data_IF_692656854557
#
_entry.id   IF_692656854557
#
_cell.length_a   1.000
_cell.length_b   1.000
_cell.length_c   1.000
_cell.angle_alpha   90.00
_cell.angle_beta   90.00
_cell.angle_gamma   90.00
#
_symmetry.space_group_name_H-M   'P 1'
#
loop_
_entity.id
_entity.type
_entity.pdbx_description
1 polymer ?
#
# COMPACT_ATOMS: atom_id res chain seq x y z
N UNK A 1 5.89 60.86 -50.19
CA UNK A 1 4.83 60.09 -49.89
C UNK A 1 4.97 59.16 -49.50
N UNK A 2 5.33 58.50 -48.70
CA UNK A 2 5.29 57.56 -47.83
C UNK A 2 4.23 56.55 -47.70
N UNK A 3 3.24 55.97 -47.66
CA UNK A 3 2.52 54.59 -47.34
C UNK A 3 3.08 54.18 -46.39
N UNK A 4 2.54 53.77 -45.07
CA UNK A 4 2.95 53.16 -44.01
C UNK A 4 1.96 51.58 -44.22
N UNK A 5 3.09 50.68 -44.23
CA UNK A 5 2.64 48.84 -44.13
C UNK A 5 2.06 48.66 -42.94
N UNK A 6 0.59 49.12 -42.78
CA UNK A 6 -0.09 48.44 -41.49
C UNK A 6 0.45 46.86 -41.63
N UNK A 7 1.03 46.34 -40.77
CA UNK A 7 1.44 44.77 -40.28
C UNK A 7 0.22 44.50 -39.53
N UNK A 8 -0.82 44.03 -39.79
CA UNK A 8 -1.90 43.75 -39.18
C UNK A 8 -1.41 42.07 -38.34
N UNK A 9 -1.00 42.37 -37.42
CA UNK A 9 0.09 41.14 -36.62
C UNK A 9 -1.75 40.24 -35.72
N UNK A 10 -2.13 39.16 -36.54
CA UNK A 10 -2.95 37.76 -36.20
C UNK A 10 -2.16 37.44 -35.06
N UNK A 11 -2.40 38.05 -33.96
CA UNK A 11 -2.41 37.53 -32.89
C UNK A 11 -3.30 35.66 -32.81
N UNK A 12 -2.51 35.28 -33.36
CA UNK A 12 -3.45 33.75 -32.78
C UNK A 12 -3.19 33.36 -31.08
N UNK A 13 -4.81 33.82 -30.25
CA UNK A 13 -4.77 33.57 -29.60
C UNK A 13 -4.75 32.38 -29.67
N UNK A 14 -4.48 31.58 -29.13
CA UNK A 14 -4.70 29.93 -28.72
C UNK A 14 -5.75 30.02 -27.82
N UNK A 15 -6.87 29.74 -27.69
CA UNK A 15 -8.12 29.61 -26.72
C UNK A 15 -7.43 28.88 -25.67
N UNK A 16 -7.43 29.27 -25.13
CA UNK A 16 -7.26 29.17 -23.67
C UNK A 16 -8.03 27.17 -23.52
N UNK A 17 -7.52 26.35 -22.96
CA UNK A 17 -8.21 25.09 -22.33
C UNK A 17 -9.23 25.39 -21.83
N UNK A 18 -10.88 25.57 -21.92
CA UNK A 18 -11.85 26.30 -21.32
C UNK A 18 -12.51 24.91 -20.40
N UNK A 19 -11.92 23.77 -20.60
CA UNK A 19 -12.59 22.53 -20.01
C UNK A 19 -11.67 21.90 -18.60
N UNK A 20 -11.91 21.36 -17.71
CA UNK A 20 -11.21 20.27 -16.88
C UNK A 20 -12.22 18.73 -17.10
N UNK A 21 -11.21 17.98 -16.52
CA UNK A 21 -11.50 16.50 -16.97
C UNK A 21 -11.28 15.77 -15.41
N UNK A 22 -12.19 15.10 -14.89
CA UNK A 22 -11.63 13.77 -13.83
C UNK A 22 -11.86 12.35 -14.64
N UNK A 23 -10.79 11.64 -14.45
CA UNK A 23 -10.24 10.38 -14.49
C UNK A 23 -10.57 9.39 -13.90
N UNK A 24 -11.37 8.54 -14.10
CA UNK A 24 -11.39 7.05 -12.63
C UNK A 24 -10.91 6.07 -13.45
N UNK A 25 -10.16 5.75 -13.17
CA UNK A 25 -9.82 4.22 -13.63
C UNK A 25 -11.06 3.07 -12.57
N UNK A 26 -11.57 2.36 -12.85
CA UNK A 26 -12.46 1.62 -11.96
C UNK A 26 -11.59 -0.36 -12.67
N UNK A 27 -11.62 -1.08 -11.13
CA UNK A 27 -10.44 -2.22 -11.61
C UNK A 27 -11.65 -3.30 -11.01
N UNK A 28 -11.85 -3.72 -12.29
CA UNK A 28 -12.91 -5.04 -11.77
C UNK A 28 -12.26 -6.21 -12.17
N UNK A 29 -12.61 -7.48 -10.84
CA UNK A 29 -11.91 -8.98 -11.92
C UNK A 29 -12.03 -9.19 -13.11
N UNK A 30 -12.73 -9.14 -13.89
CA UNK A 30 -13.16 -9.17 -15.45
C UNK A 30 -12.73 -8.11 -16.41
N UNK A 31 -12.77 -6.96 -15.95
CA UNK A 31 -12.09 -6.05 -16.74
C UNK A 31 -11.29 -4.95 -16.22
N UNK A 32 -10.94 -3.73 -16.91
CA UNK A 32 -10.66 -2.44 -16.33
C UNK A 32 -11.70 -1.28 -16.80
N UNK A 33 -11.64 -0.38 -16.58
CA UNK A 33 -12.48 0.66 -17.12
C UNK A 33 -12.08 2.33 -16.92
N UNK A 34 -12.22 3.12 -17.74
CA UNK A 34 -11.71 4.41 -17.35
C UNK A 34 -13.37 5.10 -18.24
N UNK A 35 -13.31 5.71 -16.96
CA UNK A 35 -14.39 7.07 -16.91
C UNK A 35 -14.07 8.33 -16.72
N UNK A 36 -13.98 8.98 -17.84
CA UNK A 36 -13.80 10.84 -17.88
C UNK A 36 -14.94 11.62 -17.82
N UNK A 37 -15.21 12.58 -16.99
CA UNK A 37 -16.18 13.51 -16.95
C UNK A 37 -15.45 14.55 -17.22
N UNK A 38 -16.39 15.48 -18.15
CA UNK A 38 -15.96 16.77 -18.69
C UNK A 38 -16.68 17.83 -17.78
N UNK A 39 -15.91 18.97 -17.51
CA UNK A 39 -16.55 20.17 -16.95
C UNK A 39 -15.84 21.41 -17.72
N UNK A 40 -16.63 22.37 -17.57
CA UNK A 40 -16.80 23.84 -18.48
C UNK A 40 -17.62 24.09 -19.55
N UNK A 41 -16.96 24.66 -20.98
CA UNK A 41 -17.90 24.92 -21.77
C UNK A 41 -17.68 23.94 -23.05
N UNK A 42 -19.00 24.09 -23.88
CA UNK A 42 -19.22 23.11 -24.80
C UNK A 42 -18.01 23.48 -25.89
N UNK A 43 -17.06 22.25 -26.55
CA UNK A 43 -16.09 22.03 -27.26
C UNK A 43 -15.90 21.01 -27.66
N UNK A 44 -15.34 21.19 -29.25
CA UNK A 44 -14.86 19.55 -29.27
C UNK A 44 -13.27 19.97 -29.16
N UNK A 45 -13.17 18.63 -28.81
CA UNK A 45 -11.39 17.85 -28.13
C UNK A 45 -11.03 16.41 -29.24
N UNK A 46 -10.02 16.62 -28.87
CA UNK A 46 -9.18 15.52 -29.55
C UNK A 46 -9.17 14.57 -28.53
N UNK A 47 -8.79 12.84 -28.26
CA UNK A 47 -8.58 11.92 -28.22
C UNK A 47 -7.50 10.77 -29.29
N UNK A 48 -6.44 11.53 -29.65
CA UNK A 48 -5.87 10.75 -30.58
C UNK A 48 -6.12 11.09 -31.95
N UNK A 49 -6.76 9.92 -32.67
CA UNK A 49 -7.54 10.19 -34.01
C UNK A 49 -9.13 10.61 -33.93
N UNK A 50 -9.56 10.17 -32.65
CA UNK A 50 -11.48 10.19 -32.45
C UNK A 50 -11.69 12.28 -31.91
N UNK A 51 -12.12 12.88 -32.72
CA UNK A 51 -13.27 14.26 -32.27
C UNK A 51 -14.12 14.28 -31.73
N UNK A 52 -13.78 14.36 -30.30
CA UNK A 52 -15.26 14.44 -29.31
C UNK A 52 -15.76 15.73 -28.87
N UNK A 53 -17.14 15.68 -29.28
CA UNK A 53 -18.10 16.74 -29.19
C UNK A 53 -18.52 16.63 -27.51
N UNK A 54 -17.94 18.21 -26.60
CA UNK A 54 -18.58 18.20 -25.37
C UNK A 54 -19.72 19.49 -25.48
N UNK A 55 -20.86 18.79 -25.39
CA UNK A 55 -21.85 19.37 -24.77
C UNK A 55 -22.85 19.43 -23.54
N UNK A 56 -23.33 20.34 -23.47
CA UNK A 56 -24.63 20.44 -22.18
C UNK A 56 -25.85 19.86 -22.66
N UNK A 57 -25.69 19.10 -21.53
CA UNK A 57 -27.02 18.04 -22.16
C UNK A 57 -28.09 18.44 -20.11
N UNK A 58 -29.39 18.38 -20.61
CA UNK A 58 -29.99 18.11 -19.38
C UNK A 58 -31.30 16.72 -19.15
N UNK A 59 -30.83 15.95 -20.41
CA UNK A 59 -31.20 15.00 -20.33
C UNK A 59 -31.13 13.90 -18.76
N UNK A 60 -31.80 12.83 -18.34
CA UNK A 60 -31.81 12.41 -17.32
C UNK A 60 -31.08 10.80 -17.99
N UNK A 61 -29.66 10.49 -16.99
CA UNK A 61 -29.18 9.59 -17.26
C UNK A 61 -28.65 9.30 -15.99
N UNK A 62 -28.48 7.59 -15.77
CA UNK A 62 -27.79 7.33 -14.29
C UNK A 62 -26.74 7.04 -14.24
N UNK A 63 -25.72 7.47 -15.67
CA UNK A 63 -24.10 8.10 -14.93
C UNK A 63 -23.86 9.68 -15.70
N UNK A 64 -25.11 10.14 -15.51
CA UNK A 64 -25.02 11.76 -15.58
C UNK A 64 -24.43 12.34 -14.48
N UNK A 65 -23.65 13.12 -14.43
CA UNK A 65 -23.10 13.91 -13.11
C UNK A 65 -23.56 15.53 -13.30
N UNK A 66 -24.16 16.01 -12.19
CA UNK A 66 -24.01 17.87 -12.49
C UNK A 66 -23.47 18.24 -12.54
N UNK A 67 -23.53 19.10 -13.55
CA UNK A 67 -22.96 19.98 -14.32
C UNK A 67 -21.85 19.59 -15.23
N UNK A 68 -22.03 18.11 -15.37
CA UNK A 68 -21.09 17.67 -16.33
C UNK A 68 -20.99 17.91 -17.72
N UNK A 69 -20.12 18.07 -18.77
CA UNK A 69 -20.64 17.80 -20.04
C UNK A 69 -20.67 16.67 -20.51
N UNK A 70 -21.89 16.32 -21.71
CA UNK A 70 -21.87 15.15 -22.24
C UNK A 70 -20.74 14.85 -23.31
N UNK A 71 -20.48 13.52 -23.92
CA UNK A 71 -18.98 13.40 -24.76
C UNK A 71 -20.13 12.30 -25.81
N UNK A 72 -20.05 13.10 -27.21
CA UNK A 72 -21.26 12.50 -28.05
C UNK A 72 -22.29 12.02 -27.52
N UNK A 73 -23.11 13.01 -27.25
CA UNK A 73 -24.31 12.24 -26.52
C UNK A 73 -24.39 11.41 -25.39
N UNK A 74 -23.11 10.95 -24.96
CA UNK A 74 -22.85 10.49 -23.50
C UNK A 74 -22.66 10.95 -22.44
N UNK A 75 -23.11 10.56 -21.23
CA UNK A 75 -23.01 11.70 -19.86
C UNK A 75 -21.31 11.08 -19.72
N UNK A 76 -20.70 9.99 -20.40
CA UNK A 76 -19.40 9.95 -19.45
C UNK A 76 -18.87 9.70 -20.69
N UNK A 77 -17.65 9.65 -21.08
CA UNK A 77 -16.52 8.86 -21.95
C UNK A 77 -15.93 7.78 -20.96
N UNK A 78 -16.37 6.35 -21.43
CA UNK A 78 -16.39 5.04 -21.02
C UNK A 78 -15.18 4.52 -21.97
N UNK A 79 -13.71 3.75 -21.37
CA UNK A 79 -13.51 2.94 -22.19
C UNK A 79 -13.16 2.22 -21.23
N UNK A 80 -13.17 0.54 -22.05
CA UNK A 80 -12.79 -0.77 -21.27
C UNK A 80 -11.96 -1.10 -22.30
N UNK A 81 -11.14 -1.71 -20.85
CA UNK A 81 -9.68 -2.70 -21.21
C UNK A 81 -9.97 -3.93 -20.68
N UNK A 82 -8.28 -4.56 -20.64
CA UNK A 82 -8.56 -5.54 -20.26
C UNK A 82 -8.75 -5.93 -18.27
N UNK A 83 -8.73 -7.35 -17.77
CA UNK A 83 -8.60 -7.28 -16.60
C UNK A 83 -6.84 -7.00 -16.42
N UNK A 84 -6.76 -6.48 -15.43
CA UNK A 84 -5.36 -6.17 -14.24
C UNK A 84 -5.40 -6.91 -12.97
N UNK A 85 -4.28 -6.88 -12.43
CA UNK A 85 -3.89 -7.97 -11.59
C UNK A 85 -4.96 -6.98 -10.39
N UNK A 86 -5.44 -8.00 -9.58
CA UNK A 86 -5.98 -6.85 -8.37
C UNK A 86 -4.85 -6.71 -8.04
N UNK A 87 -5.48 -5.04 -7.30
CA UNK A 87 -3.78 -4.24 -6.63
C UNK A 87 -4.09 -4.24 -5.36
N UNK A 88 -5.64 -4.93 -4.63
CA UNK A 88 -5.86 -5.40 -3.17
C UNK A 88 -6.82 -6.02 -2.93
N UNK A 89 -6.80 -6.92 -2.30
CA UNK A 89 -7.90 -7.89 -2.01
C UNK A 89 -8.33 -8.17 -0.19
N UNK A 90 -9.92 -8.53 -0.21
CA UNK A 90 -10.23 -8.75 1.25
C UNK A 90 -10.93 -9.99 1.24
N UNK A 91 -10.71 -10.36 2.22
CA UNK A 91 -10.52 -11.86 2.80
C UNK A 91 -11.12 -12.11 4.16
N UNK A 92 -11.81 -13.46 4.72
CA UNK A 92 -12.41 -14.01 6.02
C UNK A 92 -10.87 -14.89 5.53
N UNK A 93 -9.88 -14.57 7.24
CA UNK A 93 -8.65 -15.53 7.40
C UNK A 93 -10.05 -16.61 7.97
N UNK A 94 -9.31 -17.67 7.53
CA UNK A 94 -9.75 -18.89 8.37
C UNK A 94 -8.79 -19.48 8.78
N UNK A 95 -8.80 -20.11 10.39
CA UNK A 95 -9.57 -20.42 11.10
C UNK A 95 -10.20 -19.07 12.10
N UNK A 96 -9.18 -18.13 12.12
CA UNK A 96 -10.03 -16.90 12.72
C UNK A 96 -11.39 -15.97 12.99
N UNK A 97 -11.37 -16.02 11.72
CA UNK A 97 -12.90 -15.62 11.20
C UNK A 97 -12.52 -13.66 10.93
N UNK A 98 -11.45 -13.37 11.42
CA UNK A 98 -11.17 -12.28 11.03
C UNK A 98 -11.02 -11.65 9.34
N UNK A 99 -11.66 -10.31 9.15
CA UNK A 99 -11.44 -9.65 7.41
C UNK A 99 -9.84 -9.06 7.50
N UNK A 100 -9.41 -9.81 6.62
CA UNK A 100 -8.27 -8.95 6.29
C UNK A 100 -7.83 -8.62 5.22
N UNK A 101 -7.06 -7.08 4.57
CA UNK A 101 -7.13 -6.43 3.76
C UNK A 101 -5.73 -6.44 3.25
N UNK A 102 -5.06 -7.44 1.81
CA UNK A 102 -4.05 -7.82 1.12
C UNK A 102 -3.90 -6.77 0.45
N UNK A 103 -2.93 -5.86 0.98
CA UNK A 103 -2.33 -4.65 -0.32
C UNK A 103 -1.14 -4.99 -1.31
N UNK A 104 -1.52 -5.53 -2.93
CA UNK A 104 -0.39 -5.47 -3.59
C UNK A 104 0.09 -4.19 -4.33
N UNK A 105 -0.32 -2.86 -4.00
CA UNK A 105 -0.13 -1.85 -4.32
C UNK A 105 -0.67 -1.22 -3.38
N UNK A 106 -0.14 0.12 -2.79
CA UNK A 106 -0.33 1.09 -2.04
C UNK A 106 -2.20 1.40 -2.04
N UNK A 107 -2.90 0.99 -0.93
CA UNK A 107 -4.29 1.28 -0.36
C UNK A 107 -4.07 2.43 0.37
N UNK A 108 -5.37 3.66 -0.10
CA UNK A 108 -5.02 4.82 0.64
C UNK A 108 -6.52 4.72 1.73
N UNK A 109 -7.26 3.94 1.06
CA UNK A 109 -8.68 3.75 2.07
C UNK A 109 -9.24 2.61 1.53
N UNK A 110 -10.22 1.94 2.51
CA UNK A 110 -10.99 0.77 1.95
C UNK A 110 -12.14 0.72 2.57
N UNK A 111 -12.88 0.18 1.92
CA UNK A 111 -14.64 0.21 2.26
C UNK A 111 -15.41 -1.39 1.82
N UNK A 112 -16.10 -1.41 3.05
CA UNK A 112 -17.22 -3.23 2.84
C UNK A 112 -18.86 -2.60 2.68
N UNK A 113 -19.49 -2.92 2.01
CA UNK A 113 -20.77 -2.84 1.87
C UNK A 113 -21.41 -3.90 1.87
N UNK A 114 -21.64 -4.51 3.03
CA UNK A 114 -23.24 -5.43 3.40
C UNK A 114 -24.40 -5.11 3.58
N UNK A 115 -25.17 -4.29 2.76
CA UNK A 115 -26.32 -3.75 3.15
C UNK A 115 -26.17 -2.38 3.81
N UNK A 116 -24.62 -2.07 4.59
CA UNK A 116 -24.94 -0.46 4.39
C UNK A 116 -22.90 -0.53 4.51
N UNK A 117 -22.47 0.93 4.34
CA UNK A 117 -20.96 1.14 3.71
C UNK A 117 -20.43 0.88 5.53
N UNK A 118 -19.06 0.41 5.39
CA UNK A 118 -18.12 0.47 6.31
C UNK A 118 -16.85 0.78 6.13
N UNK A 119 -15.74 1.43 6.73
CA UNK A 119 -14.72 1.40 6.40
C UNK A 119 -13.85 0.60 7.15
N UNK A 120 -13.05 0.08 6.24
CA UNK A 120 -12.04 -1.14 7.08
C UNK A 120 -10.91 -1.17 7.32
N UNK A 121 -10.16 -0.18 6.74
CA UNK A 121 -8.91 0.44 7.13
C UNK A 121 -8.31 2.11 6.56
N UNK A 122 -7.38 2.58 6.77
CA UNK A 122 -6.84 3.20 6.33
C UNK A 122 -5.70 3.12 5.54
N UNK A 123 -4.44 4.00 5.00
CA UNK A 123 -3.81 3.78 4.37
C UNK A 123 -3.09 2.18 4.69
N UNK A 124 -2.60 1.58 3.36
CA UNK A 124 -2.13 -0.23 3.61
C UNK A 124 -1.03 0.19 2.95
N UNK A 125 -0.01 0.30 3.22
CA UNK A 125 1.57 -0.25 2.39
C UNK A 125 1.57 -1.32 1.01
N UNK A 126 2.01 -1.19 0.11
CA UNK A 126 2.10 -2.37 -1.28
C UNK A 126 3.35 -3.41 -0.02
N UNK A 127 2.55 -4.65 -0.29
CA UNK A 127 2.83 -5.74 0.47
C UNK A 127 2.59 -5.85 1.79
N UNK A 128 1.91 -5.14 2.19
CA UNK A 128 1.31 -5.38 4.06
C UNK A 128 0.07 -5.98 3.55
N UNK A 129 -0.27 -6.72 5.10
CA UNK A 129 -1.77 -7.18 4.94
C UNK A 129 -1.94 -6.93 6.45
N UNK A 130 -3.29 -6.20 6.87
CA UNK A 130 -3.96 -5.76 7.53
C UNK A 130 -4.76 -6.24 8.07
N UNK A 131 -5.06 -6.64 9.71
CA UNK A 131 -6.30 -7.02 9.72
C UNK A 131 -7.73 -5.66 9.57
N UNK A 132 -8.47 -5.97 9.38
CA UNK A 132 -9.79 -4.84 9.12
C UNK A 132 -10.97 -4.36 10.03
N UNK A 133 -10.98 -3.99 10.55
CA UNK A 133 -12.10 -3.50 11.49
C UNK A 133 -12.92 -2.54 11.17
N UNK A 134 -14.29 -3.29 10.29
CA UNK A 134 -15.21 -2.15 10.25
C UNK A 134 -15.84 -1.35 10.65
N UNK A 135 -15.73 -0.08 10.77
CA UNK A 135 -16.81 0.91 11.62
C UNK A 135 -18.18 1.69 10.54
N UNK A 136 -18.58 2.17 10.72
CA UNK A 136 -19.88 2.61 9.87
C UNK A 136 -19.48 4.21 9.46
N UNK A 137 -19.09 4.20 7.87
CA UNK A 137 -18.40 4.95 7.60
C UNK A 137 -19.16 5.05 5.79
N UNK A 138 -19.41 6.03 5.26
CA UNK A 138 -19.87 5.93 4.15
C UNK A 138 -18.50 6.41 3.33
N UNK A 139 -18.49 6.05 1.78
CA UNK A 139 -17.12 6.43 1.54
C UNK A 139 -17.03 7.71 1.06
N UNK A 140 -16.02 8.65 1.35
CA UNK A 140 -15.59 9.59 1.02
C UNK A 140 -14.17 9.70 -0.14
N UNK A 141 -14.52 10.05 -0.80
CA UNK A 141 -13.76 9.64 -1.71
C UNK A 141 -12.72 11.07 -2.46
N UNK A 142 -11.62 11.03 -1.56
CA UNK A 142 -10.98 13.02 -1.86
C UNK A 142 -10.96 13.41 -3.44
N UNK A 143 -10.91 12.64 -4.19
CA UNK A 143 -10.38 13.24 -5.44
C UNK A 143 -11.96 13.66 -6.44
N UNK A 144 -13.24 13.05 -5.75
CA UNK A 144 -14.65 13.14 -6.50
C UNK A 144 -15.38 14.17 -6.01
N UNK A 145 -16.14 14.81 -7.10
CA UNK A 145 -17.14 15.89 -6.63
C UNK A 145 -18.32 14.13 -6.08
N UNK A 146 -19.16 14.90 -5.38
CA UNK A 146 -20.27 14.27 -4.51
C UNK A 146 -21.24 13.64 -5.30
N UNK A 147 -21.04 14.26 -6.60
CA UNK A 147 -21.97 13.81 -7.87
C UNK A 147 -21.86 12.21 -7.99
N UNK A 148 -20.17 12.46 -8.75
CA UNK A 148 -19.49 11.40 -9.16
C UNK A 148 -19.00 10.47 -8.34
N UNK A 149 -19.03 10.57 -6.91
CA UNK A 149 -18.95 9.66 -6.08
C UNK A 149 -20.40 8.81 -5.95
N UNK A 150 -21.43 9.53 -5.80
CA UNK A 150 -22.67 8.99 -5.59
C UNK A 150 -22.60 8.16 -6.78
N UNK A 151 -22.65 8.51 -8.38
CA UNK A 151 -23.15 7.66 -9.49
C UNK A 151 -21.98 6.44 -9.79
N UNK A 152 -20.75 6.40 -9.34
CA UNK A 152 -19.80 5.49 -9.17
C UNK A 152 -20.62 4.51 -7.84
N UNK A 153 -20.40 5.25 -6.84
CA UNK A 153 -20.92 3.66 -5.75
C UNK A 153 -21.90 3.23 -6.38
N UNK A 154 -23.22 3.82 -6.60
CA UNK A 154 -24.48 3.76 -7.40
C UNK A 154 -24.18 2.63 -8.03
N UNK A 155 -23.40 2.61 -9.66
CA UNK A 155 -23.17 1.70 -10.62
C UNK A 155 -22.47 0.45 -10.18
N UNK A 156 -21.73 0.69 -9.19
CA UNK A 156 -20.71 -0.49 -8.04
C UNK A 156 -21.91 -1.42 -7.68
N UNK A 157 -22.71 -0.93 -7.14
CA UNK A 157 -23.81 -1.62 -5.80
C UNK A 157 -24.57 -2.08 -6.72
N UNK A 158 -25.16 -1.77 -7.99
CA UNK A 158 -26.06 -1.90 -9.48
C UNK A 158 -25.31 -3.55 -9.47
N UNK A 159 -24.10 -3.32 -10.17
CA UNK A 159 -23.32 -4.30 -10.50
C UNK A 159 -23.47 -5.37 -9.35
N UNK A 160 -23.24 -5.27 -8.23
CA UNK A 160 -22.70 -6.59 -7.53
C UNK A 160 -23.96 -7.57 -7.41
N UNK A 161 -25.21 -6.91 -7.76
CA UNK A 161 -26.29 -8.16 -7.75
C UNK A 161 -26.29 -8.62 -6.14
N UNK A 162 -26.35 -7.78 -5.14
CA UNK A 162 -27.06 -8.14 -3.72
C UNK A 162 -25.28 -8.66 -2.90
N UNK A 163 -24.37 -8.99 -3.79
CA UNK A 163 -23.07 -9.66 -3.50
C UNK A 163 -22.07 -7.94 -2.62
N UNK A 164 -21.64 -8.88 -1.26
CA UNK A 164 -20.98 -7.75 -0.82
C UNK A 164 -19.84 -7.35 -1.45
N UNK A 165 -19.60 -5.57 -1.65
CA UNK A 165 -18.46 -5.31 -2.07
C UNK A 165 -17.50 -5.11 -1.13
N UNK A 166 -16.68 -5.07 -1.70
CA UNK A 166 -15.36 -4.44 -0.99
C UNK A 166 -14.45 -3.55 -1.95
N UNK A 167 -14.05 -1.48 -1.59
CA UNK A 167 -13.65 -0.93 -2.21
C UNK A 167 -12.41 -0.88 -2.21
N UNK A 168 -11.34 -0.38 -2.83
CA UNK A 168 -10.29 0.05 -2.19
C UNK A 168 -9.82 1.04 -2.87
N UNK A 169 -9.62 2.81 -2.64
CA UNK A 169 -8.83 3.86 -3.34
C UNK A 169 -7.30 3.55 -3.25
N UNK A 170 -7.11 3.87 -4.51
CA UNK A 170 -5.71 3.37 -4.84
C UNK A 170 -4.86 4.74 -5.32
N UNK A 171 -3.36 4.54 -5.03
CA UNK A 171 -3.10 5.83 -5.69
C UNK A 171 -2.91 5.54 -7.69
N UNK A 172 -3.44 6.38 -7.75
CA UNK A 172 -3.54 6.67 -9.62
C UNK A 172 -2.17 5.95 -10.09
N UNK A 173 -2.68 4.86 -11.17
CA UNK A 173 -1.36 4.10 -11.46
C UNK A 173 -1.26 3.52 -13.37
N UNK A 174 -2.18 4.83 -13.67
CA UNK A 174 -2.58 4.45 -15.54
C UNK A 174 -1.99 5.73 -15.46
N UNK A 175 -1.70 5.87 -17.04
CA UNK A 175 -1.45 7.19 -18.12
C UNK A 175 -2.59 7.98 -18.19
N UNK A 176 -2.97 8.80 -18.01
CA UNK A 176 -4.29 9.59 -18.45
C UNK A 176 -4.19 10.32 -19.66
N UNK A 177 -5.41 9.77 -20.05
CA UNK A 177 -5.88 10.12 -22.11
C UNK A 177 -5.14 11.50 -22.23
N UNK A 178 -4.49 11.42 -22.99
CA UNK A 178 -3.77 12.70 -24.24
C UNK A 178 -4.92 13.44 -24.86
N UNK A 179 -5.67 14.67 -24.21
CA UNK A 179 -6.56 14.84 -24.95
C UNK A 179 -6.16 16.60 -25.23
N UNK A 180 -6.71 17.02 -26.65
CA UNK A 180 -6.14 18.28 -27.02
C UNK A 180 -7.28 19.01 -27.84
N UNK A 181 -7.01 19.99 -27.23
CA UNK A 181 -6.27 21.08 -26.22
C UNK A 181 -6.70 19.99 -24.96
N UNK A 182 -5.11 20.26 -24.18
CA UNK A 182 -5.28 19.89 -22.82
C UNK A 182 -6.21 20.47 -22.33
N UNK A 183 -6.63 19.62 -21.06
CA UNK A 183 -7.46 20.24 -20.45
C UNK A 183 -6.49 21.46 -19.08
N UNK A 184 -7.56 22.44 -18.72
CA UNK A 184 -6.57 23.21 -17.66
C UNK A 184 -6.59 23.03 -16.39
N UNK A 185 -7.48 21.77 -15.93
CA UNK A 185 -7.11 20.81 -14.72
C UNK A 185 -7.79 19.56 -15.10
N UNK A 186 -6.55 18.79 -14.26
CA UNK A 186 -7.32 17.09 -14.30
C UNK A 186 -6.89 16.68 -13.05
N UNK A 187 -8.36 15.39 -13.11
CA UNK A 187 -7.78 15.02 -11.49
C UNK A 187 -8.31 13.48 -12.04
N UNK A 188 -7.24 12.53 -11.01
CA UNK A 188 -7.14 11.12 -11.54
C UNK A 188 -7.33 10.39 -10.41
N UNK A 189 -8.03 9.77 -10.60
CA UNK A 189 -8.38 8.39 -9.02
C UNK A 189 -8.48 6.78 -9.93
N UNK A 190 -7.87 6.47 -8.92
CA UNK A 190 -8.10 4.79 -9.16
C UNK A 190 -9.07 3.70 -8.15
N UNK A 191 -9.88 3.20 -8.32
CA UNK A 191 -10.67 2.48 -7.38
C UNK A 191 -10.46 0.99 -7.52
N UNK A 192 -10.34 -0.20 -6.72
CA UNK A 192 -10.48 -1.28 -6.85
C UNK A 192 -11.71 -2.12 -6.15
N UNK A 193 -12.30 -2.51 -7.48
CA UNK A 193 -13.76 -3.18 -6.56
C UNK A 193 -13.49 -4.78 -6.83
N UNK A 194 -14.07 -5.25 -5.80
CA UNK A 194 -14.22 -6.46 -5.55
C UNK A 194 -15.49 -7.14 -5.01
N UNK A 195 -16.29 -8.60 -5.85
CA UNK A 195 -17.69 -8.49 -5.46
C UNK A 195 -17.25 -10.20 -4.88
N UNK A 196 -18.16 -9.84 -3.76
CA UNK A 196 -18.06 -11.00 -2.45
C UNK A 196 -16.52 -11.28 -2.06
N UNK A 197 -16.49 -11.61 -0.69
CA UNK A 197 -15.24 -11.65 -0.28
C UNK A 197 -14.99 -13.16 0.45
N UNK A 198 -14.12 -14.06 -0.18
CA UNK A 198 -13.58 -15.72 -0.24
C UNK A 198 -12.94 -15.80 1.07
N UNK A 199 -13.17 -16.46 1.64
CA UNK A 199 -12.68 -17.24 2.37
C UNK A 199 -11.40 -17.72 2.21
N UNK A 200 -10.43 -17.38 3.01
CA UNK A 200 -8.96 -17.97 2.95
C UNK A 200 -8.10 -18.71 4.29
N UNK A 201 -8.04 -20.09 3.41
CA UNK A 201 -6.65 -20.32 5.02
C UNK A 201 -6.12 -19.81 5.41
N UNK A 202 -6.29 -18.71 5.66
CA UNK A 202 -4.35 -17.83 6.23
C UNK A 202 -4.44 -18.58 6.98
N UNK A 203 -3.42 -19.28 7.63
CA UNK A 203 -2.69 -19.70 8.86
C UNK A 203 -2.25 -18.54 9.40
N UNK A 204 -3.31 -17.31 9.56
CA UNK A 204 -2.88 -16.29 11.11
C UNK A 204 -2.69 -17.74 12.57
N UNK A 205 -1.70 -17.85 12.67
CA UNK A 205 -1.44 -18.57 13.86
C UNK A 205 -1.88 -17.38 14.50
N UNK A 206 -2.88 -17.73 15.99
CA UNK A 206 -3.64 -17.39 16.45
C UNK A 206 -2.66 -16.39 17.44
N UNK A 207 -1.23 -16.77 17.21
CA UNK A 207 -0.12 -16.40 18.30
C UNK A 207 0.92 -15.07 17.11
N UNK A 208 0.38 -15.07 16.14
CA UNK A 208 1.20 -14.17 15.39
C UNK A 208 1.31 -12.92 16.04
N UNK A 209 2.88 -12.62 16.39
CA UNK A 209 2.84 -10.99 16.95
C UNK A 209 3.81 -10.18 15.58
N UNK A 210 2.83 -9.25 15.73
CA UNK A 210 3.71 -7.92 15.36
C UNK A 210 4.69 -7.44 15.32
N UNK A 211 5.38 -7.42 13.97
CA UNK A 211 6.74 -7.52 14.06
C UNK A 211 7.79 -6.58 13.20
N UNK A 212 8.38 -5.29 13.19
CA UNK A 212 8.94 -4.63 12.78
C UNK A 212 10.74 -4.80 12.59
N UNK A 213 11.37 -5.02 11.48
CA UNK A 213 12.73 -4.82 11.40
C UNK A 213 13.55 -3.38 12.07
N UNK A 214 13.88 -3.60 13.02
CA UNK A 214 14.69 -2.32 13.50
C UNK A 214 16.17 -1.92 12.81
N UNK A 215 16.82 -3.32 12.70
CA UNK A 215 18.13 -3.27 12.18
C UNK A 215 18.19 -4.71 11.71
N UNK A 216 18.50 -4.83 10.74
CA UNK A 216 19.29 -6.12 10.53
C UNK A 216 20.81 -5.78 9.69
N UNK A 217 22.29 -6.86 9.74
CA UNK A 217 23.41 -6.52 8.97
C UNK A 217 23.97 -7.53 9.71
N UNK A 218 25.50 -7.57 8.74
CA UNK A 218 26.37 -8.40 9.35
C UNK A 218 27.31 -7.64 10.20
N UNK A 219 27.77 -6.38 10.08
CA UNK A 219 28.36 -5.36 10.88
C UNK A 219 28.35 -4.87 12.69
N UNK A 220 27.58 -5.70 13.43
CA UNK A 220 26.94 -5.34 14.32
C UNK A 220 29.10 -5.43 15.33
N UNK A 221 28.12 -4.52 16.86
CA UNK A 221 29.90 -4.57 17.56
C UNK A 221 29.97 -5.83 18.73
N UNK A 222 29.02 -6.82 18.23
CA UNK A 222 29.14 -7.87 19.28
C UNK A 222 29.89 -8.55 18.86
N UNK A 223 30.93 -9.01 20.04
CA UNK A 223 32.56 -10.12 19.52
C UNK A 223 32.06 -11.37 19.83
N UNK A 224 30.57 -11.57 21.09
CA UNK A 224 30.36 -13.19 21.28
C UNK A 224 30.82 -13.83 20.12
N UNK A 225 31.29 -15.21 20.74
CA UNK A 225 31.41 -16.50 19.80
C UNK A 225 30.01 -17.22 19.44
N UNK A 226 29.05 -16.82 20.26
CA UNK A 226 27.91 -18.01 20.49
C UNK A 226 27.05 -17.15 19.87
N UNK A 227 25.53 -17.87 19.28
CA UNK A 227 24.67 -16.99 19.06
C UNK A 227 23.85 -16.55 20.78
N UNK A 228 23.32 -15.25 20.59
CA UNK A 228 22.75 -14.44 21.62
C UNK A 228 21.66 -14.12 21.49
N UNK A 229 20.67 -14.39 22.58
CA UNK A 229 19.52 -13.19 22.49
C UNK A 229 19.05 -12.07 23.50
N UNK A 230 18.45 -10.75 23.06
CA UNK A 230 17.89 -10.49 24.23
C UNK A 230 16.52 -9.79 23.88
N UNK A 231 16.08 -9.32 25.02
CA UNK A 231 14.95 -9.04 25.32
C UNK A 231 14.88 -7.28 25.84
N UNK A 232 14.10 -6.53 25.87
CA UNK A 232 14.24 -4.76 26.22
C UNK A 232 12.64 -4.52 26.30
N UNK A 233 12.36 -4.42 27.08
CA UNK A 233 11.34 -3.79 28.26
C UNK A 233 11.33 -2.30 28.42
N UNK A 234 12.58 -1.94 28.52
CA UNK A 234 12.73 -0.42 29.43
C UNK A 234 13.88 0.01 28.24
N UNK A 235 13.93 1.50 28.35
CA UNK A 235 14.85 2.31 27.65
C UNK A 235 16.22 2.06 27.57
N UNK A 236 16.85 1.66 29.18
CA UNK A 236 17.97 1.04 29.46
C UNK A 236 18.76 -0.25 28.55
N UNK A 237 17.98 -1.26 28.54
CA UNK A 237 18.00 -2.63 27.99
C UNK A 237 18.07 -2.02 26.12
N UNK A 238 17.19 -1.18 26.08
CA UNK A 238 17.10 -0.91 24.77
C UNK A 238 18.23 -0.29 23.98
N UNK A 239 18.72 0.72 24.86
CA UNK A 239 20.13 1.66 24.66
C UNK A 239 21.28 0.79 24.12
N UNK A 240 21.22 -0.56 25.60
CA UNK A 240 21.98 -1.13 25.63
C UNK A 240 22.78 -2.23 24.33
N UNK A 241 20.71 -2.90 23.87
CA UNK A 241 21.11 -3.43 22.18
C UNK A 241 21.33 -2.44 21.18
N UNK A 242 21.10 -1.61 21.48
CA UNK A 242 21.43 -0.59 20.23
C UNK A 242 22.88 -0.20 20.04
N UNK A 243 23.64 -0.23 21.03
CA UNK A 243 25.08 0.27 21.48
C UNK A 243 26.00 -1.34 21.18
N UNK A 244 25.52 -2.85 20.62
CA UNK A 244 26.11 -3.27 20.84
C UNK A 244 25.27 -3.85 18.85
N UNK A 245 24.76 -2.86 18.42
CA UNK A 245 24.59 -2.69 16.99
C UNK A 245 25.73 -1.49 16.67
N UNK A 246 25.35 -0.57 17.12
CA UNK A 246 26.21 0.43 16.33
C UNK A 246 27.87 0.84 16.22
N UNK A 247 28.12 0.35 17.94
CA UNK A 247 29.18 1.16 18.20
C UNK A 247 30.64 1.11 17.82
N UNK A 248 30.57 0.35 16.66
CA UNK A 248 31.98 0.33 15.64
C UNK A 248 31.64 0.91 14.37
N UNK A 249 30.03 1.84 14.12
CA UNK A 249 29.77 2.67 12.94
C UNK A 249 30.07 4.58 12.88
N UNK A 250 30.39 4.71 12.23
CA UNK A 250 30.95 6.45 11.86
C UNK A 250 30.00 6.98 10.79
N UNK A 251 29.72 7.72 11.05
CA UNK A 251 28.85 8.22 12.43
C UNK A 251 27.95 7.42 12.74
N UNK A 252 27.64 7.41 13.90
CA UNK A 252 26.47 6.54 14.71
C UNK A 252 25.37 6.73 14.39
N UNK A 253 24.33 5.87 13.88
CA UNK A 253 23.43 6.07 14.06
C UNK A 253 22.11 6.38 14.86
N UNK A 254 21.14 7.34 14.73
CA UNK A 254 20.69 7.45 16.32
C UNK A 254 19.47 6.58 16.72
N UNK A 255 19.64 5.84 17.64
CA UNK A 255 18.35 4.95 18.27
C UNK A 255 17.11 5.26 17.97
N UNK A 256 16.03 4.15 17.05
CA UNK A 256 14.66 4.56 16.42
C UNK A 256 14.22 4.79 17.68
N UNK A 257 13.24 5.36 17.56
CA UNK A 257 12.22 5.70 18.48
C UNK A 257 11.27 4.28 19.01
N UNK A 258 11.00 3.45 19.55
CA UNK A 258 9.95 2.36 19.61
C UNK A 258 9.05 3.08 21.35
N UNK A 259 7.97 2.79 21.55
CA UNK A 259 6.54 2.87 22.30
C UNK A 259 7.11 1.65 23.50
N UNK A 260 7.97 1.41 24.59
CA UNK A 260 8.06 0.62 24.98
C UNK A 260 7.39 0.17 25.95
N UNK A 261 6.20 1.57 26.61
CA UNK A 261 5.05 0.97 27.07
C UNK A 261 3.82 0.06 26.55
N UNK A 262 4.07 -0.20 25.25
CA UNK A 262 2.98 -1.08 24.86
C UNK A 262 3.69 -2.12 23.59
N UNK A 263 5.20 -1.99 23.42
CA UNK A 263 6.09 -3.11 22.99
C UNK A 263 7.55 -3.54 23.33
N UNK A 264 7.68 -4.48 22.84
CA UNK A 264 8.93 -4.75 23.16
C UNK A 264 10.45 -4.56 22.30
N UNK A 265 11.49 -5.02 22.55
CA UNK A 265 12.35 -4.84 21.66
C UNK A 265 13.27 -6.04 21.46
N UNK A 266 13.46 -6.70 20.78
CA UNK A 266 14.05 -8.22 20.99
C UNK A 266 15.13 -8.03 19.54
N UNK A 267 15.97 -8.66 20.37
CA UNK A 267 17.66 -8.59 19.15
C UNK A 267 18.12 -10.12 19.44
N UNK A 268 18.89 -10.85 18.54
CA UNK A 268 19.39 -11.95 17.97
C UNK A 268 20.71 -11.33 17.32
N UNK A 269 22.01 -12.10 18.14
CA UNK A 269 23.35 -11.66 17.50
C UNK A 269 23.99 -13.37 17.47
N UNK A 270 23.71 -14.23 15.76
CA UNK A 270 24.63 -14.60 15.66
C UNK A 270 26.03 -15.54 16.26
N UNK A 271 26.57 -14.44 16.70
CA UNK A 271 27.95 -14.49 16.95
C UNK A 271 29.18 -14.06 15.95
N UNK A 272 30.17 -13.98 16.32
CA UNK A 272 31.36 -13.22 15.45
C UNK A 272 31.55 -14.30 14.72
N UNK A 273 31.72 -14.06 13.14
CA UNK A 273 32.30 -15.42 12.52
C UNK A 273 33.29 -14.57 11.69
N UNK A 274 34.47 -15.99 11.08
CA UNK A 274 36.05 -15.33 10.33
C UNK A 274 35.95 -14.89 8.89
N UNK A 275 35.15 -14.93 8.42
CA UNK A 275 34.47 -14.81 7.29
C UNK A 275 33.00 -14.11 6.68
N UNK A 276 32.82 -13.72 5.76
CA UNK A 276 31.39 -13.17 5.43
C UNK A 276 30.53 -14.25 4.69
N UNK A 277 29.25 -13.73 4.13
CA UNK A 277 28.68 -15.52 3.73
C UNK A 277 27.79 -15.67 4.90
N UNK A 278 27.67 -15.10 5.80
CA UNK A 278 26.72 -15.79 7.14
C UNK A 278 25.18 -14.51 7.09
N UNK A 279 24.26 -14.75 7.56
CA UNK A 279 23.53 -14.18 7.41
C UNK A 279 22.50 -14.67 8.62
N UNK A 280 21.47 -13.62 9.02
CA UNK A 280 19.90 -13.75 9.78
C UNK A 280 19.03 -13.06 9.15
N UNK A 281 17.92 -13.75 9.31
CA UNK A 281 16.61 -13.38 8.40
C UNK A 281 15.23 -13.36 9.51
N UNK A 282 14.42 -12.08 9.52
CA UNK A 282 13.66 -13.03 10.51
C UNK A 282 12.22 -13.86 9.55
N UNK A 283 11.76 -14.59 10.07
CA UNK A 283 10.76 -15.53 9.07
C UNK A 283 9.33 -14.93 9.89
N UNK A 284 9.46 -15.20 11.00
CA UNK A 284 7.76 -15.10 12.02
C UNK A 284 8.03 -14.85 13.62
N UNK A 285 7.00 -14.21 14.31
CA UNK A 285 6.82 -14.43 15.67
C UNK A 285 5.67 -14.75 16.34
N UNK A 286 5.93 -15.52 17.19
CA UNK A 286 4.28 -16.49 17.41
C UNK A 286 4.50 -15.96 19.26
N UNK A 287 3.26 -15.71 19.81
CA UNK A 287 3.22 -16.28 21.76
C UNK A 287 2.76 -17.41 21.72
N UNK A 288 3.66 -17.70 22.60
CA UNK A 288 3.52 -18.74 23.49
C UNK A 288 3.18 -18.61 24.92
N UNK A 289 1.85 -18.55 25.24
CA UNK A 289 1.70 -17.70 26.73
C UNK A 289 2.21 -16.21 26.73
N UNK A 290 3.29 -16.52 27.91
CA UNK A 290 4.02 -15.09 28.23
C UNK A 290 5.61 -15.45 27.75
N UNK A 291 5.66 -15.79 26.22
CA UNK A 291 6.83 -16.04 25.99
C UNK A 291 6.73 -15.96 24.36
N UNK A 292 7.60 -15.00 23.91
CA UNK A 292 7.90 -14.57 22.35
C UNK A 292 8.75 -15.73 21.81
N UNK A 293 8.35 -16.75 20.97
CA UNK A 293 9.01 -17.45 20.35
C UNK A 293 9.52 -16.44 18.51
N UNK A 294 10.58 -16.15 18.46
CA UNK A 294 10.94 -15.62 17.11
C UNK A 294 12.04 -16.73 16.23
N UNK A 295 11.59 -16.93 15.20
CA UNK A 295 11.90 -17.95 14.62
C UNK A 295 12.71 -16.67 13.40
N UNK A 296 13.91 -17.20 13.28
CA UNK A 296 14.71 -16.72 12.33
C UNK A 296 15.26 -17.73 11.18
N UNK A 297 15.85 -17.32 10.13
CA UNK A 297 16.45 -18.15 9.18
C UNK A 297 17.71 -17.44 9.25
N UNK A 298 19.05 -18.51 9.40
CA UNK A 298 20.42 -18.63 9.39
C UNK A 298 20.81 -19.15 8.55
N UNK A 299 21.69 -17.47 7.38
CA UNK A 299 21.85 -18.40 6.18
C UNK A 299 23.90 -18.51 6.67
N UNK A 300 24.61 -19.54 6.00
CA UNK A 300 25.79 -19.67 5.83
C UNK A 300 26.83 -20.61 4.54
N UNK A 301 28.01 -19.64 4.49
CA UNK A 301 28.68 -19.99 3.19
C UNK A 301 28.68 -21.38 3.30
N UNK A 302 28.40 -22.04 1.80
CA UNK A 302 28.09 -23.21 1.02
C UNK A 302 29.66 -23.74 1.21
N UNK A 303 30.11 -25.11 1.68
CA UNK A 303 31.40 -25.62 1.54
C UNK A 303 32.44 -25.14 0.32
N UNK A 304 33.49 -24.62 0.41
CA UNK A 304 34.35 -24.39 -0.83
C UNK A 304 33.71 -22.48 -1.56
N UNK A 305 32.72 -22.09 -1.18
CA UNK A 305 32.36 -21.48 -1.58
C UNK A 305 33.45 -20.15 -1.42
N UNK A 306 33.60 -18.56 -2.28
CA UNK A 306 34.53 -18.08 -1.97
C UNK A 306 33.87 -16.41 -0.75
N UNK A 307 34.52 -16.76 -0.07
CA UNK A 307 33.75 -15.41 1.08
C UNK A 307 34.98 -14.75 1.41
N UNK A 308 34.66 -13.22 1.64
CA UNK A 308 35.69 -12.23 2.16
C UNK A 308 36.06 -12.56 3.40
N UNK A 309 37.53 -12.60 3.65
CA UNK A 309 38.18 -13.07 4.58
C UNK A 309 37.95 -11.97 5.85
N UNK A 310 36.69 -11.74 6.32
CA UNK A 310 36.85 -10.50 7.30
C UNK A 310 35.79 -10.83 8.44
N UNK A 311 36.10 -10.18 9.39
CA UNK A 311 35.21 -10.67 10.92
C UNK A 311 33.71 -10.01 10.50
N UNK A 312 32.42 -10.67 10.56
CA UNK A 312 30.94 -10.46 10.40
C UNK A 312 30.71 -10.54 11.88
N UNK A 313 29.63 -10.25 12.13
CA UNK A 313 28.64 -10.12 13.34
C UNK A 313 27.25 -10.03 12.78
N UNK A 314 26.67 -10.74 12.46
CA UNK A 314 25.20 -11.19 12.01
C UNK A 314 24.19 -10.99 12.69
N UNK A 315 23.65 -9.98 12.72
CA UNK A 315 22.38 -9.52 14.08
C UNK A 315 21.14 -9.41 12.73
N UNK A 316 20.35 -9.21 13.91
CA UNK A 316 18.46 -8.93 13.70
C UNK A 316 18.59 -7.81 14.68
N UNK A 317 17.48 -6.69 14.67
CA UNK A 317 16.92 -6.09 15.93
C UNK A 317 15.31 -5.91 15.49
N UNK A 318 14.18 -6.18 16.43
CA UNK A 318 13.13 -5.99 15.79
C UNK A 318 12.40 -5.39 17.30
N UNK A 319 11.35 -4.60 16.45
CA UNK A 319 10.25 -4.40 17.43
C UNK A 319 9.01 -5.46 17.25
N UNK A 320 8.34 -5.75 18.43
CA UNK A 320 7.39 -6.70 18.55
C UNK A 320 6.74 -6.07 19.18
N UNK A 321 4.94 -5.80 19.04
CA UNK A 321 4.01 -5.59 19.70
C UNK A 321 3.86 -6.15 21.11
N UNK A 322 3.25 -6.27 22.18
CA UNK A 322 3.41 -6.81 23.29
C UNK A 322 4.64 -6.73 24.34
N UNK A 323 4.16 -6.72 25.52
CA UNK A 323 5.34 -6.76 26.58
C UNK A 323 5.37 -8.58 26.70
N UNK A 324 6.61 -8.99 26.69
CA UNK A 324 7.01 -10.27 26.75
C UNK A 324 8.15 -10.44 28.26
N UNK A 325 7.54 -11.46 28.53
CA UNK A 325 9.19 -11.77 29.90
C UNK A 325 10.06 -12.93 29.54
N UNK A 326 10.01 -13.01 28.78
CA UNK A 326 10.75 -14.37 27.76
C UNK A 326 10.69 -14.52 26.08
N UNK A 327 11.92 -14.66 26.13
CA UNK A 327 12.00 -14.75 24.23
C UNK A 327 13.15 -16.42 24.10
N UNK A 328 12.57 -16.79 23.11
CA UNK A 328 13.17 -17.98 22.06
C UNK A 328 13.43 -17.86 20.90
N UNK A 329 14.35 -18.04 20.56
CA UNK A 329 14.92 -17.45 19.18
C UNK A 329 15.52 -19.11 18.89
N UNK A 330 14.67 -19.44 17.72
CA UNK A 330 14.51 -20.69 17.01
C UNK A 330 15.04 -20.38 15.64
N UNK A 331 15.24 -21.57 14.95
CA UNK A 331 16.12 -21.53 13.34
C UNK A 331 14.20 -22.00 12.82
N UNK A 332 14.21 -22.46 11.28
CA UNK A 332 13.19 -22.79 10.65
C UNK A 332 12.52 -24.23 10.64
N UNK A 333 13.80 -24.94 11.22
CA UNK A 333 13.46 -26.76 11.28
C UNK A 333 13.10 -26.71 13.48
N UNK A 334 12.78 -25.57 13.95
CA UNK A 334 12.28 -25.68 15.06
C UNK A 334 13.21 -25.65 16.29
N UNK A 335 14.97 -25.59 16.01
CA UNK A 335 16.11 -25.53 16.67
C UNK A 335 15.85 -24.77 17.76
N UNK A 336 16.16 -24.92 19.24
CA UNK A 336 16.56 -23.53 19.92
C UNK A 336 18.05 -22.82 19.09
N UNK A 337 18.07 -21.46 19.41
CA UNK A 337 19.18 -20.81 18.67
C UNK A 337 19.52 -20.46 20.07
N UNK A 338 19.03 -19.50 20.85
CA UNK A 338 19.34 -18.41 22.19
C UNK A 338 18.08 -18.31 22.75
N UNK A 339 17.88 -17.87 24.09
CA UNK A 339 17.30 -17.45 24.77
C UNK A 339 17.52 -16.26 25.79
N UNK A 340 16.02 -15.05 26.35
CA UNK A 340 16.48 -14.15 26.74
C UNK A 340 15.46 -14.51 28.00
N UNK A 341 15.42 -13.71 28.93
CA UNK A 341 14.55 -13.95 30.13
C UNK A 341 13.61 -12.29 29.80
#
# INVERSE_FOLDING_TARGET
MLLPILLAGCVFERPYPSYTVTETQLLFKEASERWSYFYGDPQVISLGQRSLALTSSNQQHIWAVKDALWVDNQPVLREVGPALVAPAKLVYAFPSGVLVVHAYRNVERSWLYDGSWKRLTGKVPEGESVEAAPDRETPNLEDFSSSEEQVLLKEILARAGGKVVALFQLDPVFEPNRFEPRPFTRRTAALSVQYGVPTEFILMWPDQVRTKVISQGTDSAFTGDKPVGYLATNLKDYSMIWNLVVSNLLPKPPMPSVNLNQNSVVAFFLGQKRTGGYSVRFVRAERNDSTLVIVLQISQPAPGSAVTQAFTSPHIVLEVSGRFTKVEYRDTSGNLLAKAP
#
